data_IF_249263649721
#
_entry.id   IF_249263649721
#
_cell.length_a   1.000
_cell.length_b   1.000
_cell.length_c   1.000
_cell.angle_alpha   90.00
_cell.angle_beta   90.00
_cell.angle_gamma   90.00
#
_symmetry.space_group_name_H-M   'P 1'
#
loop_
_entity.id
_entity.type
_entity.pdbx_description
1 polymer ?
#
# COMPACT_ATOMS: atom_id res chain seq x y z
N UNK A 1 -1.88 24.24 -10.75
CA UNK A 1 -0.83 23.60 -10.92
C UNK A 1 -0.23 22.63 -11.27
N UNK A 2 1.21 22.16 -11.70
CA UNK A 2 1.88 21.04 -12.12
C UNK A 2 2.59 20.10 -11.30
N UNK A 3 1.99 19.05 -11.12
CA UNK A 3 2.88 18.38 -10.23
C UNK A 3 3.83 17.49 -11.05
N UNK A 4 4.93 16.88 -11.12
CA UNK A 4 5.81 15.67 -11.34
C UNK A 4 5.91 14.85 -10.37
N UNK A 5 5.48 13.73 -10.79
CA UNK A 5 5.49 13.09 -9.48
C UNK A 5 7.18 11.91 -9.91
N UNK A 6 8.06 11.95 -9.38
CA UNK A 6 9.61 11.38 -9.79
C UNK A 6 9.83 10.12 -9.23
N UNK A 7 9.60 8.67 -9.88
CA UNK A 7 9.05 7.28 -9.81
C UNK A 7 10.47 6.42 -10.34
N UNK A 8 11.22 6.29 -9.78
CA UNK A 8 12.46 5.81 -10.23
C UNK A 8 13.00 4.55 -9.24
N UNK A 9 13.21 4.89 -8.10
CA UNK A 9 12.99 3.95 -6.90
C UNK A 9 11.72 3.57 -6.61
N UNK A 10 10.46 3.90 -6.40
CA UNK A 10 9.77 2.94 -6.23
C UNK A 10 8.66 3.49 -7.85
N UNK A 11 8.54 1.64 -8.31
CA UNK A 11 8.81 1.90 -10.02
C UNK A 11 6.80 1.93 -10.18
N UNK A 12 7.24 2.82 -10.90
CA UNK A 12 5.27 3.26 -11.87
C UNK A 12 5.38 1.88 -12.71
N UNK A 13 4.24 1.22 -12.49
CA UNK A 13 3.96 0.41 -13.40
C UNK A 13 2.74 0.24 -13.68
N UNK A 14 2.18 0.32 -15.24
CA UNK A 14 1.07 1.27 -15.51
C UNK A 14 -0.20 -0.31 -15.30
N UNK A 15 -1.44 0.39 -14.99
CA UNK A 15 -2.74 -0.48 -14.32
C UNK A 15 -2.50 -1.30 -13.15
N UNK A 16 -1.59 -0.98 -12.00
CA UNK A 16 -0.97 -0.88 -10.83
C UNK A 16 -2.15 0.09 -9.49
N UNK A 17 -2.46 -0.92 -8.75
CA UNK A 17 -2.78 -0.28 -7.56
C UNK A 17 -2.27 0.52 -6.45
N UNK A 18 -0.36 0.62 -6.54
CA UNK A 18 0.31 1.23 -5.97
C UNK A 18 -0.10 2.57 -5.73
N UNK A 19 0.93 3.39 -4.72
CA UNK A 19 0.31 4.84 -4.63
C UNK A 19 1.15 5.92 -5.49
N UNK A 20 1.95 5.48 -6.13
CA UNK A 20 2.73 5.67 -7.21
C UNK A 20 1.87 5.87 -8.53
N UNK A 21 0.87 4.88 -8.39
CA UNK A 21 0.08 5.06 -9.62
C UNK A 21 -1.30 5.94 -9.37
N UNK A 22 -1.96 5.74 -8.01
CA UNK A 22 -2.66 6.01 -7.23
C UNK A 22 -3.08 7.97 -7.40
N UNK A 23 -1.68 8.18 -6.58
CA UNK A 23 -1.77 9.38 -5.64
C UNK A 23 -1.69 10.61 -7.53
N UNK A 24 -0.86 10.22 -8.24
CA UNK A 24 -1.05 10.99 -9.48
C UNK A 24 -2.57 11.31 -10.36
N UNK A 25 -3.38 9.95 -9.80
CA UNK A 25 -4.57 9.59 -10.90
C UNK A 25 -5.35 10.38 -10.06
N UNK A 26 -5.67 10.47 -8.72
CA UNK A 26 -7.00 11.05 -8.01
C UNK A 26 -6.31 12.42 -7.73
N UNK A 27 -5.17 12.98 -7.61
CA UNK A 27 -4.26 14.31 -7.69
C UNK A 27 -4.88 14.96 -9.34
N UNK A 28 -5.11 14.60 -10.39
CA UNK A 28 -5.70 14.54 -11.60
C UNK A 28 -7.47 14.63 -11.92
N UNK A 29 -7.92 14.10 -10.93
CA UNK A 29 -9.14 14.09 -10.81
C UNK A 29 -9.72 15.36 -9.97
N UNK A 30 -9.00 15.79 -9.17
CA UNK A 30 -8.59 17.09 -8.04
C UNK A 30 -8.36 18.12 -8.82
N UNK A 31 -8.14 18.07 -10.20
CA UNK A 31 -7.84 18.87 -11.12
C UNK A 31 -6.42 19.80 -11.13
N UNK A 32 -5.48 19.10 -10.55
CA UNK A 32 -4.13 19.50 -10.33
C UNK A 32 -3.71 18.38 -11.67
N UNK A 33 -2.98 19.09 -12.35
CA UNK A 33 -2.57 18.69 -14.05
C UNK A 33 -0.73 17.45 -13.18
N UNK A 34 -0.85 16.60 -13.28
CA UNK A 34 0.30 15.40 -13.24
C UNK A 34 0.92 14.99 -14.23
N UNK A 35 2.31 14.82 -14.07
CA UNK A 35 3.19 13.97 -14.82
C UNK A 35 4.13 13.07 -13.67
N UNK A 36 4.53 11.79 -14.44
CA UNK A 36 4.96 10.96 -13.90
C UNK A 36 6.74 10.85 -14.90
N UNK A 37 7.98 10.68 -14.12
CA UNK A 37 8.97 10.12 -14.21
C UNK A 37 9.24 8.74 -14.03
N UNK A 38 9.43 7.78 -15.16
CA UNK A 38 9.85 6.56 -14.16
C UNK A 38 10.79 5.80 -14.95
N UNK A 39 11.45 4.87 -14.84
CA UNK A 39 12.08 3.77 -15.44
C UNK A 39 11.68 3.78 -16.95
N UNK A 40 12.49 3.44 -17.74
CA UNK A 40 11.80 2.76 -19.06
C UNK A 40 12.77 1.42 -19.16
N UNK A 41 13.30 1.21 -18.04
CA UNK A 41 14.64 -0.18 -19.32
C UNK A 41 14.46 -0.75 -17.34
N UNK A 42 14.40 -0.41 -16.43
CA UNK A 42 14.87 -1.42 -15.27
C UNK A 42 13.32 -1.25 -14.41
N UNK A 43 12.66 -2.79 -14.35
CA UNK A 43 11.25 -3.02 -13.77
C UNK A 43 11.25 -4.57 -12.90
N UNK A 44 10.47 -4.36 -11.62
CA UNK A 44 10.73 -5.39 -10.48
C UNK A 44 10.45 -6.63 -11.33
N UNK A 45 11.15 -7.25 -10.61
CA UNK A 45 11.64 -9.14 -11.34
C UNK A 45 10.11 -9.39 -10.93
N UNK A 46 9.28 -9.60 -10.72
CA UNK A 46 7.72 -9.84 -10.91
C UNK A 46 6.51 -9.64 -11.97
N UNK A 47 7.19 -8.98 -12.48
CA UNK A 47 6.92 -8.87 -13.78
C UNK A 47 6.66 -9.70 -14.86
N UNK A 48 6.05 -10.19 -15.51
CA UNK A 48 6.13 -11.39 -16.53
C UNK A 48 6.68 -10.47 -18.04
N UNK A 49 7.30 -10.75 -19.01
CA UNK A 49 7.72 -10.81 -19.95
C UNK A 49 6.94 -9.80 -20.99
N UNK A 50 5.62 -10.52 -20.81
CA UNK A 50 4.45 -9.54 -21.61
C UNK A 50 3.71 -8.27 -21.24
N UNK A 51 3.88 -7.69 -19.82
CA UNK A 51 3.59 -7.09 -19.05
C UNK A 51 5.08 -5.90 -19.51
N UNK A 52 5.93 -6.33 -19.52
CA UNK A 52 7.56 -5.53 -19.99
C UNK A 52 7.17 -5.06 -21.11
N UNK A 53 6.62 -5.91 -22.13
CA UNK A 53 6.64 -5.67 -23.49
C UNK A 53 5.59 -4.75 -23.84
N UNK A 54 4.86 -4.93 -22.88
CA UNK A 54 2.84 -3.39 -23.21
C UNK A 54 3.60 -2.61 -22.92
N UNK A 55 4.53 -2.52 -21.94
CA UNK A 55 4.72 -0.92 -21.38
C UNK A 55 5.79 -0.31 -22.33
N UNK A 56 6.74 -1.31 -22.95
CA UNK A 56 7.85 -0.78 -23.62
C UNK A 56 6.89 -0.19 -24.97
N UNK A 57 6.38 -1.20 -25.28
CA UNK A 57 5.47 -0.75 -26.47
C UNK A 57 4.99 0.67 -26.74
N UNK A 58 4.28 1.05 -25.71
CA UNK A 58 3.91 2.61 -25.64
C UNK A 58 5.00 3.43 -25.80
N UNK A 59 6.11 3.39 -25.70
CA UNK A 59 7.22 4.50 -26.02
C UNK A 59 7.66 5.17 -24.43
N UNK A 60 8.51 5.93 -24.45
CA UNK A 60 8.95 7.06 -23.70
C UNK A 60 8.24 8.15 -23.58
N UNK A 61 7.25 8.47 -23.85
CA UNK A 61 6.10 9.77 -23.61
C UNK A 61 4.86 9.08 -24.42
N UNK A 62 4.24 9.12 -22.76
CA UNK A 62 2.32 8.70 -23.42
C UNK A 62 1.00 9.41 -22.36
N UNK A 63 0.37 8.87 -22.62
CA UNK A 63 -0.79 9.20 -21.38
C UNK A 63 -1.43 8.17 -21.03
N UNK A 64 -2.09 8.00 -19.27
CA UNK A 64 -2.66 6.94 -19.11
C UNK A 64 -3.82 7.76 -17.94
N UNK A 65 -5.12 7.56 -18.63
CA UNK A 65 -6.25 8.57 -18.89
C UNK A 65 -5.34 10.08 -19.03
N UNK A 66 -5.32 11.39 -17.99
CA UNK A 66 -4.98 12.33 -18.36
C UNK A 66 -3.56 12.56 -17.88
N UNK A 67 -3.08 11.54 -17.18
CA UNK A 67 -1.89 11.80 -16.39
C UNK A 67 -0.90 11.41 -17.47
N UNK A 68 0.20 12.73 -18.18
CA UNK A 68 1.84 12.17 -18.67
C UNK A 68 2.67 11.18 -18.33
N UNK A 69 3.27 10.18 -18.85
CA UNK A 69 4.27 9.68 -17.95
C UNK A 69 5.30 9.42 -19.68
N UNK A 70 6.27 9.92 -18.79
CA UNK A 70 7.73 9.78 -19.22
C UNK A 70 8.64 8.89 -18.74
N UNK A 71 9.01 8.16 -19.47
CA UNK A 71 9.94 6.81 -19.55
C UNK A 71 11.34 7.19 -19.59
N UNK A 72 12.39 7.13 -18.96
CA UNK A 72 13.98 8.04 -18.84
C UNK A 72 14.77 6.08 -18.33
N UNK A 73 15.70 6.34 -19.50
CA UNK A 73 16.64 5.52 -18.84
C UNK A 73 17.18 5.37 -17.54
N UNK A 74 17.59 4.60 -16.87
CA UNK A 74 18.28 3.78 -15.78
C UNK A 74 19.27 3.35 -15.70
N UNK A 75 20.06 2.81 -15.11
CA UNK A 75 21.16 1.80 -14.66
C UNK A 75 20.65 1.70 -13.05
N UNK A 76 20.75 -0.26 -13.12
CA UNK A 76 20.48 -0.44 -11.84
C UNK A 76 22.23 -1.17 -11.47
N UNK A 77 22.96 -0.56 -10.67
CA UNK A 77 24.05 -0.77 -10.01
C UNK A 77 24.21 -1.96 -8.82
N UNK A 78 23.14 -1.79 -8.00
CA UNK A 78 22.75 -2.71 -6.90
C UNK A 78 21.08 -2.65 -6.34
N UNK A 79 20.38 -3.19 -5.71
CA UNK A 79 19.23 -3.40 -5.21
C UNK A 79 18.85 -2.11 -4.92
N UNK A 80 19.56 -1.11 -4.01
CA UNK A 80 19.22 0.49 -3.86
C UNK A 80 19.71 1.56 -4.57
N UNK A 81 20.57 1.05 -5.47
CA UNK A 81 21.62 2.24 -6.19
C UNK A 81 21.36 2.35 -7.63
N UNK A 82 20.09 2.99 -8.11
CA UNK A 82 19.72 3.37 -9.58
C UNK A 82 19.96 4.54 -9.63
N UNK A 83 20.67 4.68 -11.07
CA UNK A 83 20.68 6.16 -11.33
C UNK A 83 19.94 6.19 -13.04
N UNK A 84 19.39 7.56 -12.65
CA UNK A 84 18.17 7.86 -13.66
C UNK A 84 19.68 8.87 -15.04
N UNK A 85 19.36 8.85 -16.20
CA UNK A 85 19.87 9.19 -16.91
C UNK A 85 18.84 10.18 -17.60
N UNK A 86 19.48 11.61 -17.72
CA UNK A 86 18.64 12.98 -17.92
C UNK A 86 17.34 13.56 -17.68
N UNK A 87 17.24 12.90 -16.10
CA UNK A 87 16.54 13.69 -15.37
C UNK A 87 16.42 14.86 -14.79
N UNK A 88 17.44 15.49 -15.39
CA UNK A 88 17.01 17.14 -15.35
C UNK A 88 16.49 17.65 -16.49
N UNK A 89 17.19 17.34 -17.61
CA UNK A 89 16.20 17.09 -18.93
C UNK A 89 14.70 16.75 -18.82
N UNK A 90 14.36 16.13 -18.34
CA UNK A 90 12.74 15.15 -18.36
C UNK A 90 12.53 16.39 -17.42
N UNK A 91 12.79 16.34 -16.00
CA UNK A 91 11.93 17.78 -15.45
C UNK A 91 12.00 19.09 -16.24
N UNK A 92 13.02 19.55 -16.92
CA UNK A 92 13.03 20.77 -17.76
C UNK A 92 11.45 20.93 -18.62
N UNK A 93 11.56 19.53 -19.18
CA UNK A 93 10.57 19.09 -20.83
C UNK A 93 8.95 19.85 -19.44
N UNK A 94 8.77 19.05 -18.77
CA UNK A 94 7.70 18.76 -17.66
C UNK A 94 7.55 20.38 -17.38
N UNK A 95 8.06 21.22 -16.91
CA UNK A 95 8.14 22.66 -16.45
C UNK A 95 7.01 22.43 -15.41
N UNK A 96 6.91 21.57 -13.88
CA UNK A 96 6.11 21.68 -13.23
C UNK A 96 6.47 22.83 -11.96
N UNK A 97 5.26 23.37 -11.21
CA UNK A 97 5.37 24.00 -10.34
C UNK A 97 5.67 23.59 -8.63
N UNK A 98 5.84 21.73 -8.87
CA UNK A 98 5.82 20.87 -7.59
C UNK A 98 6.38 19.75 -8.08
N UNK A 99 7.49 19.48 -6.98
CA UNK A 99 8.04 18.06 -7.58
C UNK A 99 7.70 17.08 -6.47
N UNK A 100 7.49 15.92 -6.65
CA UNK A 100 6.76 15.44 -5.63
C UNK A 100 7.69 13.43 -5.88
N UNK A 101 8.48 13.77 -5.10
CA UNK A 101 9.73 12.48 -5.01
C UNK A 101 9.43 11.30 -4.64
N UNK A 102 9.23 10.20 -5.22
CA UNK A 102 9.14 8.72 -4.27
C UNK A 102 10.29 8.09 -3.78
N UNK A 103 10.41 8.14 -2.27
CA UNK A 103 11.39 7.46 -1.77
C UNK A 103 12.80 8.35 -1.74
N UNK A 104 13.13 8.73 -0.57
CA UNK A 104 14.50 9.04 -0.13
C UNK A 104 15.76 8.54 -0.34
N UNK A 105 15.75 7.20 -0.61
CA UNK A 105 16.98 6.47 -0.99
C UNK A 105 17.33 6.13 -2.65
N UNK A 106 17.19 7.24 -3.10
CA UNK A 106 17.24 6.93 -4.73
C UNK A 106 18.10 8.68 -5.21
N UNK A 107 19.43 8.45 -5.80
CA UNK A 107 20.28 8.88 -6.28
C UNK A 107 19.43 10.05 -7.48
N UNK A 108 18.20 10.07 -7.26
CA UNK A 108 17.08 11.25 -8.34
C UNK A 108 17.34 12.33 -7.40
N UNK A 109 16.76 11.90 -6.41
CA UNK A 109 16.42 13.09 -5.26
C UNK A 109 17.47 14.33 -4.97
N UNK A 110 18.76 13.82 -4.70
CA UNK A 110 19.71 15.17 -5.26
C UNK A 110 19.67 16.09 -6.76
N UNK A 111 19.04 15.17 -7.56
CA UNK A 111 19.10 15.82 -8.79
C UNK A 111 17.75 17.07 -8.98
N UNK A 112 16.66 16.34 -8.19
CA UNK A 112 15.19 16.81 -8.21
C UNK A 112 15.51 17.68 -7.28
N UNK A 113 15.93 18.05 -6.42
CA UNK A 113 16.64 18.94 -4.69
C UNK A 113 17.06 20.04 -5.98
N UNK A 114 18.06 19.79 -6.94
CA UNK A 114 19.01 20.98 -7.34
C UNK A 114 18.04 21.47 -8.34
N UNK A 115 17.26 20.82 -9.49
CA UNK A 115 16.09 21.53 -10.20
C UNK A 115 15.43 22.33 -9.11
N UNK A 116 14.25 21.56 -8.22
CA UNK A 116 13.41 22.49 -7.31
C UNK A 116 14.43 23.90 -6.70
N UNK A 117 15.59 23.63 -6.11
CA UNK A 117 16.08 24.68 -5.68
C UNK A 117 16.13 25.66 -6.58
N UNK A 118 17.23 25.41 -7.73
CA UNK A 118 17.22 26.33 -8.92
C UNK A 118 16.43 26.85 -9.15
N UNK A 119 14.67 26.50 -9.14
CA UNK A 119 13.87 27.32 -10.12
C UNK A 119 12.39 27.65 -8.75
N UNK A 120 12.73 27.69 -7.84
CA UNK A 120 12.51 28.05 -6.49
C UNK A 120 11.28 27.52 -6.33
N UNK A 121 11.19 26.16 -6.41
CA UNK A 121 9.32 25.30 -6.65
C UNK A 121 9.47 24.59 -5.65
N UNK A 122 8.32 23.61 -4.65
CA UNK A 122 8.49 23.28 -3.52
C UNK A 122 8.88 21.70 -4.32
N UNK A 123 9.82 21.32 -3.39
CA UNK A 123 10.17 19.45 -3.29
C UNK A 123 9.60 18.84 -2.35
N UNK A 124 8.32 18.05 -2.36
CA UNK A 124 7.98 16.89 -1.54
C UNK A 124 8.36 15.73 -1.96
N UNK A 125 8.47 14.94 -0.57
CA UNK A 125 9.52 13.56 -0.30
C UNK A 125 8.02 12.65 0.16
N UNK A 126 7.96 11.31 -0.44
CA UNK A 126 7.73 10.36 0.73
C UNK A 126 8.43 8.85 1.46
N UNK A 127 8.32 8.83 2.19
CA UNK A 127 8.85 7.61 2.28
C UNK A 127 8.40 6.14 2.65
N UNK A 128 8.50 4.81 1.99
CA UNK A 128 8.01 3.56 2.04
C UNK A 128 9.47 3.03 2.91
N UNK A 129 10.50 3.03 3.43
CA UNK A 129 11.84 2.29 4.30
C UNK A 129 11.60 2.52 5.64
N UNK A 130 11.89 1.34 6.16
CA UNK A 130 11.86 1.05 7.81
C UNK A 130 12.67 0.17 8.05
N UNK A 131 12.97 0.31 9.45
CA UNK A 131 14.15 -0.51 10.47
C UNK A 131 13.93 -2.40 9.72
N UNK A 132 13.04 -2.79 9.28
CA UNK A 132 12.14 -3.57 9.16
C UNK A 132 12.53 -3.90 7.06
N UNK A 133 12.71 -2.86 6.59
CA UNK A 133 12.99 -3.14 5.21
C UNK A 133 14.70 -2.67 4.92
N UNK A 134 15.51 -2.62 6.67
CA UNK A 134 17.32 -2.04 6.12
C UNK A 134 17.78 -3.81 5.90
N UNK A 135 18.87 -3.15 5.65
CA UNK A 135 19.79 -4.24 5.55
C UNK A 135 20.08 -5.02 7.11
N UNK A 136 20.26 -6.31 7.03
CA UNK A 136 20.63 -7.06 8.22
C UNK A 136 21.63 -6.66 8.85
N UNK A 137 22.92 -6.14 7.70
CA UNK A 137 24.10 -5.48 8.20
C UNK A 137 23.56 -3.84 8.92
N UNK A 138 24.07 -3.94 10.39
CA UNK A 138 23.61 -3.01 10.89
C UNK A 138 24.81 -2.00 10.74
N UNK A 139 25.78 -2.61 10.53
CA UNK A 139 27.40 -1.62 9.88
C UNK A 139 26.83 -0.98 8.72
N UNK A 140 26.83 -1.80 7.44
CA UNK A 140 26.17 -1.48 6.21
C UNK A 140 24.54 -0.23 6.53
N UNK A 141 23.95 -0.91 7.15
CA UNK A 141 22.79 0.02 7.43
C UNK A 141 23.01 1.50 7.54
N UNK A 142 23.90 1.59 8.68
CA UNK A 142 24.28 2.84 8.98
C UNK A 142 25.12 3.73 8.15
N UNK A 143 26.11 3.01 7.74
CA UNK A 143 26.60 3.74 6.82
C UNK A 143 25.74 3.96 5.44
N UNK A 144 24.82 3.20 4.81
CA UNK A 144 23.68 3.77 3.92
C UNK A 144 23.00 4.80 4.28
N UNK A 145 21.81 4.68 5.51
CA UNK A 145 21.26 5.24 5.44
C UNK A 145 21.32 6.28 6.26
N UNK A 146 22.20 6.47 7.25
CA UNK A 146 22.99 7.48 7.92
C UNK A 146 23.55 8.62 7.72
N UNK A 147 24.75 8.21 6.84
CA UNK A 147 25.91 8.53 6.57
C UNK A 147 25.56 8.82 5.27
N UNK A 148 25.32 7.91 4.27
CA UNK A 148 24.88 8.67 2.65
C UNK A 148 24.17 9.19 2.62
N UNK A 149 22.82 8.64 2.91
CA UNK A 149 21.40 9.49 2.82
C UNK A 149 21.43 10.68 3.81
N UNK A 150 21.51 10.14 4.26
CA UNK A 150 21.29 11.43 5.95
C UNK A 150 22.45 12.67 5.57
N UNK A 151 22.99 12.13 5.01
CA UNK A 151 23.89 13.81 4.61
C UNK A 151 23.33 14.40 3.22
N UNK A 152 23.60 13.50 2.28
CA UNK A 152 22.34 14.21 1.22
C UNK A 152 21.26 15.19 1.62
N UNK A 153 20.70 14.32 2.43
CA UNK A 153 19.06 14.79 3.36
C UNK A 153 19.20 15.99 3.92
N UNK A 154 20.16 16.04 4.62
CA UNK A 154 20.58 17.41 5.51
C UNK A 154 21.28 18.69 4.47
N UNK A 155 21.79 18.39 3.19
CA UNK A 155 22.74 19.18 2.57
C UNK A 155 21.14 19.78 1.60
N UNK A 156 20.09 19.05 1.52
CA UNK A 156 18.57 19.79 0.11
C UNK A 156 17.69 19.62 1.52
N UNK A 157 17.67 19.67 2.73
CA UNK A 157 16.42 20.67 3.74
C UNK A 157 15.77 21.37 3.65
N UNK A 158 16.47 21.81 3.30
CA UNK A 158 15.75 23.40 3.22
C UNK A 158 15.08 23.75 1.95
N UNK A 159 15.32 22.94 0.87
CA UNK A 159 14.60 22.75 -0.35
C UNK A 159 13.28 21.91 -0.12
N UNK A 160 13.36 20.64 0.80
CA UNK A 160 12.44 19.68 1.04
C UNK A 160 10.93 20.82 1.88
N UNK A 161 9.82 20.96 1.55
CA UNK A 161 8.74 21.52 1.93
C UNK A 161 7.88 20.47 2.73
N UNK A 162 7.83 19.52 2.55
CA UNK A 162 6.85 18.53 2.96
C UNK A 162 7.51 17.05 2.83
N UNK A 163 8.11 16.20 4.08
CA UNK A 163 8.24 14.94 3.99
C UNK A 163 7.03 13.65 4.37
N UNK A 164 6.88 12.48 4.07
CA UNK A 164 5.84 11.91 4.46
C UNK A 164 6.28 10.85 4.50
N UNK A 165 5.44 9.95 5.48
CA UNK A 165 5.90 8.79 5.72
C UNK A 165 4.62 8.23 5.60
N UNK A 166 4.92 6.90 4.98
CA UNK A 166 2.99 6.30 4.29
C UNK A 166 2.96 5.45 6.18
N UNK A 167 3.80 5.30 7.36
CA UNK A 167 3.09 4.67 8.21
C UNK A 167 4.14 5.96 9.63
N UNK A 168 3.56 5.22 10.91
CA UNK A 168 4.38 6.42 11.56
C UNK A 168 5.38 5.55 11.65
N UNK A 169 5.92 4.46 12.19
CA UNK A 169 7.42 4.11 11.74
C UNK A 169 8.04 4.59 11.14
N UNK A 170 7.68 5.27 9.32
CA UNK A 170 8.55 5.46 8.80
C UNK A 170 8.14 7.19 8.49
N UNK A 171 7.69 7.62 9.69
CA UNK A 171 7.78 8.96 9.82
C UNK A 171 9.06 9.02 10.78
N UNK A 172 9.47 7.90 11.89
CA UNK A 172 10.13 8.29 12.67
C UNK A 172 11.61 7.79 12.23
N UNK A 173 11.60 6.90 10.97
CA UNK A 173 12.61 6.78 9.94
C UNK A 173 12.80 8.08 9.28
N UNK A 174 12.31 9.24 8.97
CA UNK A 174 12.82 9.52 8.26
C UNK A 174 13.76 10.88 9.20
N UNK A 175 12.98 10.87 10.42
CA UNK A 175 13.81 11.81 11.44
C UNK A 175 14.94 11.33 11.76
N UNK A 176 15.11 10.08 11.94
CA UNK A 176 15.99 9.33 12.61
C UNK A 176 17.36 8.90 11.70
N UNK A 177 17.12 8.93 10.48
CA UNK A 177 18.02 8.36 9.29
C UNK A 177 18.12 9.36 8.62
N UNK A 178 17.37 9.64 7.92
CA UNK A 178 17.85 10.70 7.23
C UNK A 178 17.85 12.27 7.51
N UNK A 179 17.55 12.85 9.35
CA UNK A 179 17.42 13.86 9.76
C UNK A 179 16.77 14.98 9.42
N UNK A 180 15.46 15.03 8.96
CA UNK A 180 14.64 15.79 8.08
C UNK A 180 13.76 16.68 9.43
N UNK A 181 13.99 17.75 9.86
CA UNK A 181 12.63 18.30 10.84
C UNK A 181 11.61 17.81 11.01
N UNK A 182 11.18 17.84 12.24
CA UNK A 182 10.12 17.20 12.62
C UNK A 182 9.01 17.66 12.30
N UNK A 183 9.00 19.14 11.93
CA UNK A 183 7.75 20.06 11.61
C UNK A 183 7.90 19.51 10.38
N UNK A 184 8.54 19.07 9.29
CA UNK A 184 8.47 18.92 8.05
C UNK A 184 7.74 17.75 7.77
N UNK A 185 7.83 16.94 8.95
CA UNK A 185 7.40 15.07 8.49
C UNK A 185 5.59 15.49 9.15
N UNK A 186 5.16 14.26 8.20
CA UNK A 186 4.02 14.05 8.42
C UNK A 186 3.08 12.68 8.01
N UNK A 187 2.05 12.42 8.28
CA UNK A 187 2.00 11.22 7.89
C UNK A 187 0.74 11.16 6.81
N UNK A 188 1.29 10.54 5.59
CA UNK A 188 0.68 10.14 4.47
C UNK A 188 0.54 8.79 4.30
N UNK A 189 -0.75 7.75 4.83
CA UNK A 189 -0.84 6.90 4.51
C UNK A 189 -1.10 6.30 3.15
N UNK A 190 -1.07 4.90 3.13
CA UNK A 190 -1.42 4.34 1.66
C UNK A 190 -2.44 4.37 1.80
N UNK A 191 -3.49 4.22 0.20
CA UNK A 191 -4.90 4.99 0.23
C UNK A 191 -5.38 4.14 -0.47
N UNK A 192 -7.07 3.74 -0.19
CA UNK A 192 -7.90 3.14 -0.49
C UNK A 192 -8.30 3.55 -1.99
N UNK A 193 -8.27 2.96 -2.87
CA UNK A 193 -9.08 3.10 -4.44
C UNK A 193 -10.16 2.40 -4.54
N UNK A 194 -10.75 3.70 -3.67
CA UNK A 194 -12.38 3.80 -3.71
C UNK A 194 -13.29 3.89 -5.01
N UNK A 195 -12.74 4.63 -6.04
CA UNK A 195 -13.26 4.39 -7.31
C UNK A 195 -13.82 3.23 -7.99
N UNK A 196 -12.58 2.24 -7.68
CA UNK A 196 -12.73 0.81 -8.27
C UNK A 196 -13.73 0.27 -7.13
N UNK A 197 -13.53 0.42 -5.88
CA UNK A 197 -14.09 -0.61 -5.01
C UNK A 197 -15.56 -0.35 -4.63
N UNK A 198 -16.09 1.25 -5.43
CA UNK A 198 -17.98 1.23 -5.54
C UNK A 198 -18.37 0.61 -6.47
N UNK A 199 -17.59 0.09 -7.75
CA UNK A 199 -18.17 -0.63 -8.98
C UNK A 199 -18.48 -1.68 -8.70
N UNK A 200 -17.86 -2.19 -7.37
CA UNK A 200 -17.84 -3.91 -7.07
C UNK A 200 -19.43 -4.15 -6.95
N UNK A 201 -19.93 -5.09 -6.90
CA UNK A 201 -21.49 -5.38 -6.48
C UNK A 201 -21.61 -5.85 -4.93
N UNK A 202 -22.31 -6.08 -4.87
CA UNK A 202 -22.92 -5.99 -3.43
C UNK A 202 -22.52 -7.24 -3.01
N UNK A 203 -22.35 -7.62 -1.58
CA UNK A 203 -22.34 -8.63 -1.11
C UNK A 203 -23.01 -9.67 -1.20
N UNK A 204 -24.08 -9.80 -1.52
CA UNK A 204 -25.36 -10.49 -1.77
C UNK A 204 -24.88 -11.09 -3.17
N UNK A 205 -24.90 -10.78 -3.85
CA UNK A 205 -24.64 -10.83 -5.22
C UNK A 205 -23.30 -11.61 -5.63
N UNK A 206 -22.21 -11.31 -4.87
CA UNK A 206 -21.14 -11.79 -4.84
C UNK A 206 -21.01 -13.30 -4.06
N UNK A 207 -21.39 -13.09 -3.12
CA UNK A 207 -22.49 -14.42 -2.43
C UNK A 207 -22.47 -15.63 -3.28
N UNK A 208 -23.64 -15.04 -4.02
CA UNK A 208 -24.46 -15.84 -5.08
C UNK A 208 -23.17 -16.50 -6.19
N UNK A 209 -22.62 -15.41 -6.64
CA UNK A 209 -21.73 -15.48 -7.90
C UNK A 209 -20.55 -16.95 -7.12
N UNK A 210 -20.27 -16.88 -5.89
CA UNK A 210 -18.82 -17.46 -5.13
C UNK A 210 -19.72 -18.66 -4.74
N UNK A 211 -20.68 -19.18 -4.57
CA UNK A 211 -21.70 -20.21 -4.09
C UNK A 211 -21.54 -20.34 -2.76
N UNK A 212 -21.68 -18.93 -1.80
CA UNK A 212 -21.80 -18.97 -0.75
C UNK A 212 -23.05 -18.43 0.05
N UNK A 213 -23.80 -18.58 0.81
CA UNK A 213 -24.90 -18.38 1.68
C UNK A 213 -24.92 -17.18 2.12
N UNK A 214 -26.05 -16.61 2.47
CA UNK A 214 -25.88 -15.68 3.43
C UNK A 214 -25.65 -15.55 4.94
N UNK A 215 -26.33 -16.86 5.40
CA UNK A 215 -25.59 -17.30 6.83
C UNK A 215 -24.40 -17.90 6.62
N UNK A 216 -23.61 -18.09 5.75
CA UNK A 216 -21.98 -18.07 5.77
C UNK A 216 -21.27 -17.21 6.68
N UNK A 217 -20.34 -17.26 7.73
CA UNK A 217 -19.65 -16.35 8.15
C UNK A 217 -18.11 -16.41 7.82
N UNK A 218 -18.03 -15.44 6.21
CA UNK A 218 -16.78 -15.66 5.82
C UNK A 218 -15.34 -14.75 6.09
N UNK A 219 -14.38 -15.56 6.32
CA UNK A 219 -13.16 -14.82 6.17
C UNK A 219 -12.32 -14.76 5.58
N UNK A 220 -11.56 -13.35 5.26
CA UNK A 220 -11.19 -13.76 3.93
C UNK A 220 -9.34 -13.10 4.63
N UNK A 221 -8.55 -13.79 3.54
CA UNK A 221 -7.02 -13.68 3.85
C UNK A 221 -6.38 -13.65 2.22
N UNK A 222 -5.50 -12.86 1.79
CA UNK A 222 -4.93 -13.05 0.69
C UNK A 222 -3.59 -12.80 0.42
N UNK A 223 -2.86 -13.09 -1.02
CA UNK A 223 -1.64 -12.19 -1.42
C UNK A 223 -0.17 -13.69 -1.12
N UNK A 224 0.59 -13.33 -0.44
CA UNK A 224 1.99 -14.27 -0.52
C UNK A 224 1.86 -14.54 1.42
N UNK A 225 1.24 -15.74 1.30
CA UNK A 225 0.88 -16.38 2.25
C UNK A 225 1.47 -17.45 3.15
N UNK A 226 1.97 -18.02 4.07
CA UNK A 226 2.46 -18.69 4.98
C UNK A 226 2.90 -18.67 6.38
N UNK A 227 3.60 -19.54 7.00
CA UNK A 227 4.11 -19.74 8.56
C UNK A 227 4.27 -18.11 8.74
N UNK A 228 4.95 -17.44 8.30
CA UNK A 228 5.93 -16.14 8.38
C UNK A 228 4.51 -15.09 8.31
N UNK A 229 3.36 -15.43 7.62
CA UNK A 229 2.20 -14.46 7.83
C UNK A 229 1.30 -14.82 9.03
N UNK A 230 1.99 -16.30 9.64
CA UNK A 230 0.22 -16.64 10.39
C UNK A 230 -0.56 -17.26 9.78
N UNK A 231 -0.91 -17.68 8.41
CA UNK A 231 -2.00 -18.56 7.42
C UNK A 231 -2.38 -20.01 7.86
N UNK A 232 -0.95 -20.56 8.75
CA UNK A 232 -1.14 -21.72 9.10
C UNK A 232 -2.08 -21.36 10.59
N UNK A 233 -1.90 -20.76 11.26
CA UNK A 233 -2.58 -20.13 12.82
C UNK A 233 -3.55 -19.49 12.56
N UNK A 234 -4.42 -19.06 11.47
CA UNK A 234 -5.57 -18.54 10.78
C UNK A 234 -6.32 -20.06 10.26
N UNK A 235 -5.80 -20.82 9.79
CA UNK A 235 -6.36 -21.83 8.60
C UNK A 235 -6.56 -23.08 10.84
N UNK A 236 -5.90 -22.90 11.26
CA UNK A 236 -5.95 -23.34 12.73
C UNK A 236 -7.10 -23.04 13.33
N UNK A 237 -7.18 -21.56 13.51
CA UNK A 237 -8.24 -20.57 14.17
C UNK A 237 -9.50 -20.74 14.05
N UNK A 238 -9.87 -21.03 12.95
CA UNK A 238 -11.05 -21.24 11.80
C UNK A 238 -11.63 -22.73 12.03
N UNK A 239 -10.52 -23.54 12.27
CA UNK A 239 -11.14 -25.49 11.94
C UNK A 239 -11.27 -25.39 13.76
N UNK A 240 -10.90 -25.02 14.79
CA UNK A 240 -11.38 -25.01 15.92
C UNK A 240 -12.44 -24.47 16.40
N UNK A 241 -12.95 -23.07 15.78
CA UNK A 241 -14.33 -21.99 15.84
C UNK A 241 -15.46 -23.62 15.60
N UNK A 242 -15.08 -23.85 14.35
CA UNK A 242 -16.02 -24.87 13.40
C UNK A 242 -15.97 -26.21 14.34
N UNK A 243 -15.57 -26.81 14.99
CA UNK A 243 -14.90 -27.84 15.41
C UNK A 243 -15.72 -27.72 17.22
N UNK A 244 -15.51 -26.30 18.05
CA UNK A 244 -16.24 -25.95 19.08
C UNK A 244 -17.50 -25.99 19.18
N UNK A 245 -18.07 -25.52 17.73
CA UNK A 245 -19.40 -24.82 17.21
C UNK A 245 -19.85 -25.32 15.71
N UNK A 246 -20.04 -27.29 15.65
CA UNK A 246 -20.30 -27.67 14.51
C UNK A 246 -21.56 -27.22 13.90
N UNK A 247 -22.46 -26.53 14.44
CA UNK A 247 -23.38 -25.87 13.50
C UNK A 247 -23.35 -24.36 12.75
N UNK A 248 -21.87 -23.96 13.42
CA UNK A 248 -21.33 -22.52 12.87
C UNK A 248 -20.91 -22.91 11.30
N UNK A 249 -21.28 -21.55 10.58
CA UNK A 249 -20.83 -22.02 8.78
C UNK A 249 -20.18 -21.30 8.75
N UNK A 250 -18.59 -20.66 9.96
CA UNK A 250 -17.80 -20.51 9.16
C UNK A 250 -17.21 -20.79 7.97
N UNK A 251 -16.69 -20.10 7.27
CA UNK A 251 -15.61 -20.43 6.02
C UNK A 251 -14.89 -19.87 6.13
N UNK A 252 -12.81 -20.02 5.51
CA UNK A 252 -12.08 -19.23 5.16
C UNK A 252 -11.96 -19.09 3.89
N UNK A 253 -11.30 -18.12 3.38
CA UNK A 253 -11.59 -18.09 1.70
C UNK A 253 -9.98 -17.36 2.00
N UNK A 254 -9.27 -17.84 1.19
CA UNK A 254 -7.29 -18.06 1.03
C UNK A 254 -7.72 -17.28 -0.51
N UNK A 255 -6.87 -16.35 -1.19
CA UNK A 255 -6.12 -16.14 -2.06
C UNK A 255 -4.74 -15.70 -2.69
N UNK A 256 -4.58 -16.16 -3.42
CA UNK A 256 -2.95 -15.66 -4.01
C UNK A 256 -2.00 -17.09 -3.86
N UNK A 257 -0.96 -17.06 -3.02
CA UNK A 257 -0.02 -17.83 -3.14
C UNK A 257 0.18 -17.96 -2.26
N UNK A 258 0.14 -20.09 -1.55
CA UNK A 258 1.03 -19.84 -0.20
C UNK A 258 2.70 -20.71 -0.36
N UNK A 259 3.30 -19.99 0.13
CA UNK A 259 5.15 -20.35 0.07
C UNK A 259 5.17 -21.38 0.38
N UNK A 260 5.36 -22.29 1.72
CA UNK A 260 5.52 -23.08 2.21
C UNK A 260 4.45 -24.39 2.09
N UNK A 261 4.89 -25.61 1.89
CA UNK A 261 4.37 -27.12 1.85
C UNK A 261 3.46 -27.00 2.66
N UNK A 262 3.58 -27.11 4.05
CA UNK A 262 2.58 -27.55 4.92
C UNK A 262 1.90 -26.81 5.22
N UNK A 263 1.86 -25.81 5.13
CA UNK A 263 0.67 -24.49 5.34
C UNK A 263 0.25 -25.06 4.31
N UNK A 264 0.03 -25.17 2.85
CA UNK A 264 -0.70 -25.62 1.63
C UNK A 264 -1.42 -27.22 1.83
N UNK A 265 -0.73 -27.96 2.47
CA UNK A 265 -1.04 -29.36 2.74
C UNK A 265 -2.04 -29.21 3.51
N UNK A 266 -1.93 -27.77 4.38
CA UNK A 266 -3.24 -28.00 5.78
C UNK A 266 -4.55 -27.36 5.16
N UNK A 267 -4.01 -26.50 4.17
CA UNK A 267 -5.33 -25.36 3.90
C UNK A 267 -6.16 -26.39 2.86
N UNK A 268 -5.60 -27.13 1.66
CA UNK A 268 -6.04 -28.34 1.43
C UNK A 268 -6.37 -29.12 1.78
N UNK A 269 -6.10 -29.83 3.17
CA UNK A 269 -7.22 -30.59 3.81
C UNK A 269 -8.05 -30.39 4.28
N UNK A 270 -8.26 -29.31 4.62
CA UNK A 270 -8.91 -27.97 5.45
C UNK A 270 -10.65 -27.61 4.88
N UNK A 271 -11.47 -28.56 5.70
CA UNK A 271 -13.16 -28.57 4.95
C UNK A 271 -13.54 -27.40 5.14
N UNK A 272 -13.33 -26.47 6.22
CA UNK A 272 -13.41 -24.67 6.15
C UNK A 272 -12.86 -23.91 5.03
N UNK A 273 -11.91 -24.39 3.92
CA UNK A 273 -10.97 -23.24 3.60
C UNK A 273 -11.38 -23.36 2.16
N UNK A 274 -11.33 -22.57 1.65
CA UNK A 274 -11.63 -22.15 -0.30
C UNK A 274 -10.25 -21.67 -0.44
N UNK A 275 -9.65 -22.43 -1.51
CA UNK A 275 -8.34 -21.58 -2.23
C UNK A 275 -8.57 -20.80 -3.42
N UNK A 276 -8.07 -20.23 -3.24
CA UNK A 276 -8.29 -19.37 -4.99
C UNK A 276 -6.37 -19.04 -5.43
N UNK A 277 -6.54 -19.29 -6.87
CA UNK A 277 -5.53 -18.48 -7.27
C UNK A 277 -4.66 -17.48 -7.16
N UNK A 278 -3.54 -16.64 -7.67
CA UNK A 278 -3.27 -15.20 -7.98
C UNK A 278 -4.67 -14.32 -8.56
N UNK A 279 -5.15 -13.47 -7.90
CA UNK A 279 -6.46 -13.07 -8.61
C UNK A 279 -5.86 -11.66 -9.12
N UNK A 280 -6.63 -11.10 -10.13
CA UNK A 280 -6.49 -9.57 -10.71
C UNK A 280 -7.28 -8.75 -9.77
N UNK A 281 -7.55 -7.68 -10.03
CA UNK A 281 -7.47 -6.24 -9.23
C UNK A 281 -9.35 -6.42 -8.68
N UNK A 282 -9.95 -6.29 -9.65
CA UNK A 282 -10.97 -6.83 -9.72
C UNK A 282 -11.55 -8.47 -8.69
N UNK A 283 -11.40 -9.33 -9.14
CA UNK A 283 -11.51 -10.49 -8.10
C UNK A 283 -11.19 -10.19 -6.58
N UNK A 284 -10.01 -9.84 -6.44
CA UNK A 284 -9.02 -9.30 -5.54
C UNK A 284 -10.39 -8.89 -4.51
N UNK A 285 -10.83 -7.46 -4.97
CA UNK A 285 -11.62 -6.55 -4.34
C UNK A 285 -13.33 -7.31 -4.11
N UNK A 286 -13.86 -8.24 -5.17
CA UNK A 286 -14.87 -8.96 -4.98
C UNK A 286 -14.68 -10.12 -3.72
N UNK A 287 -13.44 -10.71 -4.04
CA UNK A 287 -13.47 -11.72 -3.05
C UNK A 287 -13.22 -11.12 -1.34
N UNK A 288 -12.47 -9.92 -0.97
CA UNK A 288 -12.84 -8.97 0.01
C UNK A 288 -14.33 -8.30 0.49
N UNK A 289 -14.91 -7.95 -0.56
CA UNK A 289 -16.38 -6.97 -0.33
C UNK A 289 -17.37 -8.40 0.04
N UNK A 290 -17.11 -9.74 -0.68
CA UNK A 290 -18.15 -10.67 0.08
C UNK A 290 -18.08 -10.94 1.46
N UNK A 291 -16.87 -11.06 2.16
CA UNK A 291 -16.20 -11.12 3.44
C UNK A 291 -17.00 -10.77 4.53
N UNK A 292 -17.26 -11.40 5.60
CA UNK A 292 -17.66 -10.53 7.19
C UNK A 292 -16.60 -10.02 7.28
N UNK A 293 -15.14 -10.75 7.41
CA UNK A 293 -14.05 -10.30 8.17
C UNK A 293 -12.60 -10.39 7.20
N UNK A 294 -11.77 -9.68 7.22
CA UNK A 294 -10.80 -9.73 6.49
C UNK A 294 -8.98 -10.18 7.58
N UNK A 295 -8.69 -10.97 7.33
CA UNK A 295 -7.30 -10.89 8.48
C UNK A 295 -6.09 -11.47 8.05
N UNK A 296 -5.26 -10.44 8.56
CA UNK A 296 -3.81 -10.61 8.22
C UNK A 296 -2.80 -10.63 9.53
N UNK A 297 -2.60 -11.48 10.68
CA UNK A 297 -2.59 -11.68 11.62
C UNK A 297 -0.82 -11.25 12.14
N UNK A 298 0.14 -10.69 11.18
CA UNK A 298 1.21 -11.12 11.43
C UNK A 298 1.77 -9.68 11.09
N UNK A 299 1.40 -9.58 9.58
CA UNK A 299 2.32 -8.04 8.51
C UNK A 299 1.53 -7.44 8.07
N UNK A 300 1.56 -6.07 7.76
CA UNK A 300 0.97 -5.17 7.22
C UNK A 300 1.40 -5.35 5.60
N UNK A 301 0.00 -5.64 4.38
CA UNK A 301 -0.07 -6.16 3.45
C UNK A 301 -0.32 -4.43 3.03
N UNK A 302 -0.84 -4.59 1.01
CA UNK A 302 -1.87 -3.43 0.77
C UNK A 302 -3.20 -3.85 0.59
N UNK A 303 -3.47 -5.19 0.70
CA UNK A 303 -4.74 -5.71 0.72
C UNK A 303 -5.46 -5.39 1.92
N UNK A 304 -4.64 -4.60 3.10
CA UNK A 304 -5.73 -4.17 4.11
C UNK A 304 -6.60 -2.94 3.73
N UNK A 305 -5.59 -2.32 3.18
CA UNK A 305 -6.37 -0.34 2.26
C UNK A 305 -7.33 -1.16 1.67
N UNK A 306 -6.78 -2.46 0.60
CA UNK A 306 -8.64 -2.60 -0.54
C UNK A 306 -9.59 -3.16 0.69
N UNK A 307 -9.16 -4.02 1.23
CA UNK A 307 -10.73 -4.52 2.25
C UNK A 307 -11.44 -3.42 3.19
N UNK A 308 -10.12 -1.81 3.45
CA UNK A 308 -11.03 -0.64 3.81
C UNK A 308 -11.44 -0.07 2.87
N UNK A 309 -11.54 -0.08 1.78
CA UNK A 309 -12.00 0.52 0.18
C UNK A 309 -13.41 -0.24 -0.02
N UNK A 310 -13.39 -1.62 0.24
CA UNK A 310 -14.58 -2.33 0.04
C UNK A 310 -15.67 -2.08 1.16
N UNK A 311 -15.11 -1.92 2.24
CA UNK A 311 -15.99 -2.04 4.19
C UNK A 311 -15.85 -3.01 4.52
N UNK A 312 -14.51 -3.66 4.33
CA UNK A 312 -14.83 -5.13 4.72
C UNK A 312 -13.79 -4.79 6.27
N UNK A 313 -14.98 -5.53 7.55
CA UNK A 313 -14.11 -5.41 9.05
C UNK A 313 -12.56 -5.95 9.08
N UNK A 314 -11.84 -5.34 9.57
CA UNK A 314 -10.43 -6.42 9.84
C UNK A 314 -10.21 -6.70 10.92
N UNK A 315 -9.49 -8.07 11.02
CA UNK A 315 -8.69 -8.62 12.28
C UNK A 315 -6.87 -8.28 11.69
N UNK A 316 -6.55 -7.56 12.58
CA UNK A 316 -4.80 -7.15 11.94
C UNK A 316 -4.29 -7.19 14.02
N UNK A 317 -2.88 -7.38 13.69
CA UNK A 317 -1.80 -7.33 14.53
C UNK A 317 -1.77 -5.74 14.63
N UNK A 318 -1.90 -5.02 15.83
CA UNK A 318 -1.80 -3.38 16.31
C UNK A 318 0.01 -3.59 16.36
N UNK A 319 0.46 -2.85 15.23
CA UNK A 319 2.01 -2.65 14.72
C UNK A 319 2.72 -0.84 14.57
N UNK A 320 3.31 -0.29 14.92
CA UNK A 320 3.30 0.91 13.97
C UNK A 320 3.54 0.75 12.85
N UNK A 321 3.73 0.22 12.21
CA UNK A 321 3.01 0.06 10.21
C UNK A 321 1.39 0.01 10.32
N UNK A 322 0.43 -0.64 11.00
CA UNK A 322 -1.07 -0.96 11.23
C UNK A 322 -1.74 0.29 12.03
N UNK A 323 -1.12 0.66 12.69
CA UNK A 323 -1.82 1.13 14.00
C UNK A 323 -2.90 2.54 13.45
N UNK A 324 -2.79 2.87 12.30
CA UNK A 324 -3.37 3.89 11.40
C UNK A 324 -4.52 3.41 10.84
N UNK A 325 -4.87 1.64 11.18
CA UNK A 325 -5.68 0.91 10.12
C UNK A 325 -6.77 0.91 10.57
N UNK A 326 -7.13 1.24 11.95
CA UNK A 326 -8.10 0.82 12.78
C UNK A 326 -8.33 1.23 13.64
N UNK A 327 -9.85 2.34 13.29
CA UNK A 327 -10.82 2.97 14.04
C UNK A 327 -12.27 2.72 14.29
N UNK A 328 -12.38 1.89 14.92
CA UNK A 328 -13.75 1.13 14.64
C UNK A 328 -14.15 0.10 13.66
N UNK A 329 -13.37 -0.05 12.00
CA UNK A 329 -13.56 -0.65 11.90
C UNK A 329 -12.73 -2.18 11.64
N UNK A 330 -13.17 -2.47 12.93
CA UNK A 330 -12.27 -3.99 13.29
C UNK A 330 -11.51 -4.07 14.49
N UNK A 331 -11.13 -4.95 14.87
CA UNK A 331 -10.48 -6.05 15.86
C UNK A 331 -8.80 -6.09 16.21
N UNK A 332 -8.44 -5.62 16.77
CA UNK A 332 -6.49 -5.85 16.75
C UNK A 332 -6.14 -6.77 17.66
N UNK A 333 -5.50 -7.46 17.62
CA UNK A 333 -5.15 -9.03 17.57
C UNK A 333 -3.49 -8.62 18.34
N UNK A 334 -3.25 -9.15 19.51
CA UNK A 334 -1.65 -8.70 19.68
C UNK A 334 -0.52 -9.39 19.63
N UNK A 335 -1.06 -10.86 19.14
CA UNK A 335 -0.07 -11.57 18.18
C UNK A 335 -0.77 -12.28 17.38
N UNK A 336 0.23 -13.34 16.64
CA UNK A 336 -0.49 -13.75 15.39
C UNK A 336 -0.92 -15.21 15.69
N UNK A 337 -1.22 -15.92 16.69
CA UNK A 337 -1.53 -17.24 17.61
C UNK A 337 -2.79 -17.28 17.32
N UNK A 338 -3.35 -18.63 17.08
CA UNK A 338 -5.22 -18.85 16.90
C UNK A 338 -5.43 -18.53 17.94
N UNK A 339 -5.52 -18.49 18.85
CA UNK A 339 -6.07 -18.34 19.81
C UNK A 339 -6.61 -16.96 19.98
N UNK A 340 -5.67 -15.82 19.58
CA UNK A 340 -5.43 -14.21 19.69
C UNK A 340 -6.90 -14.37 18.64
N UNK A 341 -6.49 -14.95 17.21
CA UNK A 341 -7.27 -15.35 16.20
C UNK A 341 -8.80 -15.71 15.93
N UNK A 342 -9.04 -16.90 17.00
CA UNK A 342 -10.24 -17.45 17.20
C UNK A 342 -11.15 -16.37 18.61
N UNK A 343 -9.90 -15.69 19.28
CA UNK A 343 -10.80 -14.61 20.10
C UNK A 343 -11.39 -13.68 19.32
N UNK A 344 -10.96 -13.10 18.38
CA UNK A 344 -11.24 -11.84 17.65
C UNK A 344 -12.61 -12.35 16.51
N UNK A 345 -12.66 -13.54 16.11
CA UNK A 345 -13.53 -13.96 15.33
C UNK A 345 -14.38 -14.29 15.80
N UNK A 346 -14.27 -14.76 17.12
CA UNK A 346 -15.96 -15.37 17.80
C UNK A 346 -16.54 -13.75 18.38
N UNK A 347 -15.82 -12.51 18.76
CA UNK A 347 -16.27 -11.70 18.94
C UNK A 347 -16.89 -10.49 17.54
N UNK A 348 -16.75 -11.25 16.60
CA UNK A 348 -17.23 -10.69 15.20
C UNK A 348 -18.47 -11.60 14.81
N UNK A 349 -18.37 -13.04 15.16
CA UNK A 349 -19.42 -13.82 15.00
C UNK A 349 -20.54 -13.79 15.57
N UNK A 350 -20.52 -13.45 16.96
CA UNK A 350 -21.43 -13.10 18.07
C UNK A 350 -22.03 -11.79 18.16
N UNK A 351 -21.21 -11.12 17.41
CA UNK A 351 -22.12 -9.64 17.63
C UNK A 351 -23.88 -9.51 17.35
N UNK A 352 -24.14 -8.88 18.60
CA UNK A 352 -25.51 -7.95 18.33
C UNK A 352 -25.88 -6.99 17.16
N UNK A 353 -26.78 -6.83 16.59
CA UNK A 353 -27.34 -5.82 15.32
C UNK A 353 -26.42 -4.65 15.41
N UNK A 354 -26.66 -3.55 16.69
CA UNK A 354 -26.07 -2.45 17.19
C UNK A 354 -24.61 -2.95 17.35
N UNK A 355 -23.60 -4.12 17.68
CA UNK A 355 -22.27 -3.99 17.13
C UNK A 355 -21.68 -3.91 15.83
N UNK A 356 -22.64 -4.58 14.65
CA UNK A 356 -22.31 -4.97 13.66
C UNK A 356 -22.87 -3.50 13.04
N UNK A 357 -23.56 -2.78 13.43
CA UNK A 357 -23.81 -1.07 12.56
C UNK A 357 -23.23 -0.49 13.12
N UNK A 358 -22.14 -0.37 14.25
CA UNK A 358 -21.39 0.60 14.51
C UNK A 358 -20.18 0.48 14.17
N UNK A 359 -19.77 -1.32 13.57
CA UNK A 359 -18.70 -1.64 12.89
C UNK A 359 -18.53 -1.18 11.45
N UNK A 360 -20.06 -0.94 10.79
CA UNK A 360 -20.10 -0.56 9.85
C UNK A 360 -20.08 0.72 9.69
N UNK A 361 -20.24 1.38 10.31
CA UNK A 361 -19.91 3.30 10.24
C UNK A 361 -18.66 3.03 10.54
N UNK A 362 -17.42 2.26 11.36
CA UNK A 362 -16.19 2.42 11.04
C UNK A 362 -15.82 2.08 10.30
N UNK A 363 -15.91 1.43 9.42
CA UNK A 363 -15.62 1.01 7.90
C UNK A 363 -15.82 1.68 7.09
N UNK A 364 -17.40 2.59 7.30
CA UNK A 364 -17.50 3.47 6.20
C UNK A 364 -16.45 5.11 6.42
N UNK A 365 -16.26 5.57 7.75
CA UNK A 365 -15.31 6.60 8.33
C UNK A 365 -13.82 6.34 7.88
N UNK A 366 -13.19 4.99 7.93
CA UNK A 366 -12.10 4.31 7.52
C UNK A 366 -11.79 4.86 6.45
N UNK A 367 -12.92 4.27 5.38
CA UNK A 367 -12.84 4.17 3.94
C UNK A 367 -12.63 5.77 2.84
N UNK A 368 -13.45 6.42 4.05
CA UNK A 368 -13.23 8.03 3.61
C UNK A 368 -11.86 8.97 4.16
N UNK A 369 -11.79 8.28 4.77
CA UNK A 369 -10.01 8.64 5.98
C UNK A 369 -8.94 7.78 4.86
N UNK A 370 -9.02 6.68 4.49
CA UNK A 370 -8.12 6.11 3.38
C UNK A 370 -8.30 6.59 1.83
N UNK A 371 -9.37 6.97 1.61
CA UNK A 371 -9.32 7.23 0.26
C UNK A 371 -8.68 8.30 -0.36
N UNK A 372 -8.05 7.60 -1.93
CA UNK A 372 -6.85 8.86 -2.23
C UNK A 372 -7.79 10.22 -2.33
N UNK A 373 -8.77 10.51 -2.71
CA UNK A 373 -9.28 11.72 -2.68
C UNK A 373 -9.21 12.57 -1.67
N UNK A 374 -9.25 11.90 -0.46
CA UNK A 374 -8.86 12.62 0.84
C UNK A 374 -7.32 12.68 1.05
N UNK A 375 -6.42 11.80 0.33
CA UNK A 375 -5.03 11.75 0.56
C UNK A 375 -5.13 12.95 -0.15
N UNK A 376 -5.22 12.63 -1.58
CA UNK A 376 -5.12 14.20 -2.23
C UNK A 376 -5.47 15.57 -1.93
N UNK A 377 -6.53 15.63 -1.05
CA UNK A 377 -7.11 16.91 -0.57
C UNK A 377 -5.77 17.33 0.17
N UNK A 378 -5.20 16.51 1.13
CA UNK A 378 -4.47 16.77 2.42
C UNK A 378 -3.27 17.55 1.35
N UNK A 379 -2.57 16.30 0.54
CA UNK A 379 -1.34 17.19 -0.31
C UNK A 379 -1.37 17.94 -0.85
N UNK A 380 -2.37 18.59 -1.42
CA UNK A 380 -2.32 19.92 -2.12
C UNK A 380 -2.55 20.95 -0.71
N UNK A 381 -3.36 20.68 -0.05
CA UNK A 381 -3.60 21.63 1.06
C UNK A 381 -2.06 21.66 1.49
N UNK A 382 -1.28 20.68 1.89
CA UNK A 382 0.01 20.62 2.20
C UNK A 382 0.90 21.58 1.48
N UNK A 383 0.87 21.61 0.26
CA UNK A 383 1.58 22.15 -0.70
C UNK A 383 1.52 23.99 -1.08
N UNK A 384 -0.08 24.25 -1.34
CA UNK A 384 -0.28 25.70 -0.81
C UNK A 384 0.33 25.87 0.72
N UNK A 385 -0.18 25.19 1.57
CA UNK A 385 0.42 26.04 3.02
C UNK A 385 1.94 26.23 3.24
N UNK A 386 2.26 25.74 2.39
CA UNK A 386 4.02 25.44 1.89
C UNK A 386 4.28 26.77 1.33
N UNK A 387 3.51 27.74 0.78
CA UNK A 387 3.83 28.42 -0.50
C UNK A 387 4.12 29.94 0.55
N UNK A 388 2.76 29.89 1.44
CA UNK A 388 2.45 31.26 2.38
C UNK A 388 4.01 31.09 3.46
#
# INVERSE_FOLDING_TARGET
>A
MKIVHICISAPYIDGWGYQENLLPKYLQQAGIQNAVIASGNDFPFYLSTQEISDIKAKGENYTIGEVYIKRIKTKRFSTSFLVPFHLMDAIEAIQPDVIFHHNFNCTSLPIAARYAKRNNIPLVVDNHADVLNMSHNRIWAFVYYKLLIGLTCKAIQKTIVKAYGVSHSRCDFIKEYYGIDQKKIDLLPIGADVDIADTIPSKEILRQKYGYQETDFIVVSGGKMGVEKGTDQLILATERIRKNNPNSRIKLVLFGKIEDEDTLLQAKQSQVVTLFDWCDRIKTLELLKMADVACWPIHHTTLIEDAVAVCTPLIIRKTDTTEHLIEGNGIWIENGSAEAIERAMSLLLNQDEMRKSAMQQGCEKMKNRLSYNTIAEKVVKDIYGSRQ
#
